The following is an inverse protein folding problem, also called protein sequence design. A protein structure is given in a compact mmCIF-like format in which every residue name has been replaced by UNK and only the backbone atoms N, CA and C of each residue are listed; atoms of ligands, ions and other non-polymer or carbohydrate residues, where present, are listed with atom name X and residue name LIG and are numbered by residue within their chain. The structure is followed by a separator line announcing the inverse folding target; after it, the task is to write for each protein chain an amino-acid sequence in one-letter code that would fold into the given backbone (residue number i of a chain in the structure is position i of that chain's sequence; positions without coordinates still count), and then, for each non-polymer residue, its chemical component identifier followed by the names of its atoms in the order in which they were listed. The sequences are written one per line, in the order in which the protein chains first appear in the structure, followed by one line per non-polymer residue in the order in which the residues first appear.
data_IF_421401874761
#
_entry.id   IF_421401874761
#
_cell.length_a   1.000
_cell.length_b   1.000
_cell.length_c   1.000
_cell.angle_alpha   90.00
_cell.angle_beta   90.00
_cell.angle_gamma   90.00
#
_symmetry.space_group_name_H-M   'P 1'
#
loop_
_entity.id
_entity.type
_entity.pdbx_description
1 polymer ?
#
# COMPACT_ATOMS: atom_id res chain seq x y z
N UNK A 1 -4.42 8.01 14.44
CA UNK A 1 -4.62 9.12 15.63
C UNK A 1 -4.18 10.80 14.54
N UNK A 2 -4.86 11.63 15.13
CA UNK A 2 -4.90 12.83 14.12
C UNK A 2 -3.05 13.50 15.31
N UNK A 3 -2.92 12.85 16.32
CA UNK A 3 -1.75 13.65 17.35
C UNK A 3 -0.63 12.98 16.11
N UNK A 4 -0.42 11.78 15.93
CA UNK A 4 0.80 11.03 14.90
C UNK A 4 1.03 11.89 13.87
N UNK A 5 -0.03 11.70 13.25
CA UNK A 5 0.03 12.89 11.81
C UNK A 5 0.15 14.40 12.29
N UNK A 6 -0.19 14.81 13.38
CA UNK A 6 0.39 16.20 13.46
C UNK A 6 1.77 16.15 13.95
N UNK A 7 2.26 15.21 14.15
CA UNK A 7 3.49 15.38 14.67
C UNK A 7 4.45 15.17 13.37
N UNK A 8 3.92 14.04 12.26
CA UNK A 8 4.80 14.37 11.20
C UNK A 8 4.87 15.14 10.04
N UNK A 9 3.79 15.79 10.35
CA UNK A 9 3.70 16.86 9.13
C UNK A 9 4.16 18.13 10.04
N UNK A 10 4.86 18.55 11.11
CA UNK A 10 5.04 19.39 11.92
C UNK A 10 5.98 20.01 10.54
N UNK A 11 6.36 20.87 10.17
CA UNK A 11 7.37 21.81 9.55
C UNK A 11 7.60 22.56 10.46
N UNK A 12 9.16 22.82 10.42
CA UNK A 12 10.04 22.23 9.53
C UNK A 12 10.05 20.19 9.81
N UNK A 13 10.58 19.55 9.09
CA UNK A 13 10.87 17.81 9.54
C UNK A 13 12.22 18.13 10.46
N UNK A 14 11.64 17.84 11.69
CA UNK A 14 12.97 17.93 12.89
C UNK A 14 13.13 16.84 13.23
N UNK A 15 14.47 16.45 14.10
CA UNK A 15 15.24 15.08 14.63
C UNK A 15 14.06 14.49 15.29
N UNK A 16 13.27 14.70 15.78
CA UNK A 16 11.91 14.43 17.08
C UNK A 16 11.14 14.17 15.65
N UNK A 17 10.40 14.47 14.46
CA UNK A 17 9.46 13.46 13.35
C UNK A 17 10.53 12.25 12.81
N UNK A 18 11.42 12.65 12.11
CA UNK A 18 12.52 11.74 11.79
C UNK A 18 12.73 9.90 13.12
N UNK A 19 13.16 10.69 14.01
CA UNK A 19 12.87 9.57 15.17
C UNK A 19 11.35 8.92 15.32
N UNK A 20 10.60 9.48 15.51
CA UNK A 20 9.42 9.17 15.70
C UNK A 20 8.72 8.03 14.04
N UNK A 21 9.22 8.76 12.43
CA UNK A 21 9.05 8.24 11.38
C UNK A 21 10.11 6.52 11.10
N UNK A 22 11.37 6.85 11.55
CA UNK A 22 11.92 5.35 11.94
C UNK A 22 11.36 4.43 12.66
N UNK A 23 11.06 4.70 14.27
CA UNK A 23 10.54 3.88 14.71
C UNK A 23 9.27 3.15 14.43
N UNK A 24 8.17 4.05 13.38
CA UNK A 24 7.08 3.45 13.01
C UNK A 24 7.62 2.63 12.04
N UNK A 25 8.18 3.00 10.83
CA UNK A 25 9.00 2.56 9.51
C UNK A 25 9.70 0.67 10.50
N UNK A 26 10.75 0.96 11.55
CA UNK A 26 10.86 -0.58 11.91
C UNK A 26 10.12 -1.22 12.29
N UNK A 27 8.55 -0.98 12.68
CA UNK A 27 7.32 -1.97 13.19
C UNK A 27 6.80 -2.11 12.22
N UNK A 28 7.00 -3.46 11.13
CA UNK A 28 6.26 -3.69 10.52
C UNK A 28 4.45 -4.31 10.32
N UNK A 29 4.51 -4.72 11.79
CA UNK A 29 3.16 -5.52 12.41
C UNK A 29 2.36 -3.83 12.47
N UNK A 30 2.78 -2.81 13.11
CA UNK A 30 2.34 -1.55 13.16
C UNK A 30 1.82 -0.70 11.45
N UNK A 31 3.06 -1.06 10.92
CA UNK A 31 2.32 -0.57 9.52
C UNK A 31 1.08 -1.76 8.60
N UNK A 32 1.21 -2.51 8.79
CA UNK A 32 0.19 -3.53 8.56
C UNK A 32 -0.78 -3.45 8.74
N UNK A 33 -0.85 -2.79 10.33
CA UNK A 33 -2.49 -2.23 11.46
C UNK A 33 -2.93 -1.10 10.37
N UNK A 34 -1.69 -0.31 10.97
CA UNK A 34 -2.14 1.35 10.57
C UNK A 34 -2.33 1.36 8.68
N UNK A 35 -1.79 0.18 7.64
CA UNK A 35 -2.22 0.28 6.72
C UNK A 35 -3.73 -0.03 6.41
N UNK A 36 -4.47 -1.01 7.53
CA UNK A 36 -5.60 -1.35 7.38
C UNK A 36 -6.08 -0.58 7.78
N UNK A 37 -6.39 0.59 8.46
CA UNK A 37 -7.12 1.95 8.96
C UNK A 37 -7.39 2.36 7.40
N UNK A 38 -8.29 3.50 8.09
CA UNK A 38 -9.29 4.24 6.98
C UNK A 38 -8.20 5.13 6.89
N UNK A 39 -7.70 5.76 7.13
CA UNK A 39 -6.75 7.00 7.21
C UNK A 39 -5.22 6.51 7.40
N UNK A 40 -5.48 5.33 7.17
CA UNK A 40 -3.47 4.57 7.57
C UNK A 40 -2.45 5.02 6.53
N UNK A 41 -2.97 5.80 5.27
CA UNK A 41 -2.61 5.53 4.01
C UNK A 41 -1.57 6.97 4.29
N UNK A 42 -2.43 8.12 4.88
CA UNK A 42 -2.16 9.54 4.86
C UNK A 42 -1.34 9.29 5.74
N UNK A 43 -1.11 8.54 7.11
CA UNK A 43 -0.10 8.85 7.91
C UNK A 43 1.15 7.68 7.58
N UNK A 44 1.30 6.60 6.83
CA UNK A 44 2.55 5.93 6.00
C UNK A 44 2.75 7.34 5.14
N UNK A 45 2.14 7.72 4.45
CA UNK A 45 2.87 8.51 3.39
C UNK A 45 3.86 10.36 4.34
N UNK A 46 3.06 10.27 5.36
CA UNK A 46 4.12 11.36 6.10
C UNK A 46 4.92 10.85 6.82
N UNK A 47 5.17 9.14 7.35
CA UNK A 47 6.15 8.36 7.64
C UNK A 47 6.94 8.21 6.58
N UNK A 48 7.12 8.05 5.29
CA UNK A 48 7.59 8.25 4.31
C UNK A 48 8.77 9.66 3.99
N UNK A 49 7.69 10.56 3.85
CA UNK A 49 8.14 12.16 3.39
C UNK A 49 9.07 12.06 4.80
N UNK A 50 8.88 12.04 5.99
CA UNK A 50 9.72 12.35 6.91
C UNK A 50 11.04 11.42 7.12
N UNK A 51 11.32 10.26 6.39
CA UNK A 51 12.67 9.49 6.39
C UNK A 51 13.53 9.93 5.78
N UNK A 52 14.60 9.79 5.73
CA UNK A 52 15.97 10.25 4.73
C UNK A 52 15.84 8.55 3.39
N UNK A 53 16.40 9.11 2.64
CA UNK A 53 16.21 8.19 1.29
C UNK A 53 16.79 6.66 1.16
N UNK A 54 17.82 6.32 2.35
CA UNK A 54 18.32 5.02 2.76
C UNK A 54 17.33 4.27 3.09
N UNK A 55 16.63 5.08 4.35
CA UNK A 55 15.73 4.68 4.99
C UNK A 55 13.98 4.09 4.64
N UNK A 56 14.00 5.00 2.71
CA UNK A 56 12.76 5.24 2.73
C UNK A 56 13.16 3.62 1.70
N UNK A 57 14.26 3.52 1.16
CA UNK A 57 14.68 2.31 0.17
C UNK A 57 14.32 1.16 1.03
N UNK A 58 14.73 0.96 2.80
CA UNK A 58 14.80 -0.17 3.77
C UNK A 58 13.50 -0.61 3.46
N UNK A 59 12.43 0.84 3.74
CA UNK A 59 10.95 0.44 3.92
C UNK A 59 10.17 -0.13 2.98
N UNK A 60 10.70 0.41 1.48
CA UNK A 60 9.94 0.05 -0.17
C UNK A 60 10.74 -1.47 0.50
N UNK A 61 11.96 -2.25 0.29
CA UNK A 61 12.31 -3.45 0.07
C UNK A 61 11.07 -4.37 1.23
N UNK A 62 11.29 -3.83 2.46
CA UNK A 62 10.28 -4.73 3.51
C UNK A 62 8.66 -4.84 3.22
N UNK A 63 8.46 -3.63 2.66
CA UNK A 63 7.04 -3.63 1.96
C UNK A 63 6.60 -4.31 0.77
N UNK A 64 7.56 -4.70 -0.54
CA UNK A 64 7.68 -5.47 -1.17
C UNK A 64 7.27 -6.79 -0.93
N UNK A 65 7.67 -7.35 0.24
CA UNK A 65 7.69 -8.91 1.04
C UNK A 65 6.18 -9.02 1.92
N UNK A 66 5.72 -7.73 1.88
CA UNK A 66 4.81 -7.63 2.94
C UNK A 66 3.34 -8.13 1.72
N UNK A 67 2.72 -9.31 2.02
CA UNK A 67 2.06 -10.38 1.26
C UNK A 67 0.17 -9.63 1.54
N UNK A 68 0.20 -9.34 2.67
CA UNK A 68 -0.67 -8.87 3.06
C UNK A 68 -1.49 -7.41 3.11
N UNK A 69 0.04 -6.75 3.11
CA UNK A 69 -0.39 -5.46 2.52
C UNK A 69 -0.59 -5.14 1.30
N UNK A 70 0.34 -6.00 0.20
CA UNK A 70 -0.30 -6.22 -0.92
C UNK A 70 -1.90 -5.93 -1.91
N UNK A 71 -2.30 -6.64 -0.97
CA UNK A 71 -3.86 -7.64 -0.67
C UNK A 71 -4.78 -6.65 -0.26
N UNK A 72 -4.36 -5.67 1.07
CA UNK A 72 -5.49 -4.61 1.53
C UNK A 72 -5.51 -3.70 0.78
N UNK A 73 -7.38 -3.20 0.73
CA UNK A 73 -7.97 -1.71 0.76
C UNK A 73 -6.71 -0.87 -0.15
N UNK A 74 -5.97 -0.29 0.90
CA UNK A 74 -5.02 0.76 1.07
C UNK A 74 -3.70 0.49 0.48
N UNK A 75 -3.25 -0.80 0.07
CA UNK A 75 -2.43 -1.58 -0.36
C UNK A 75 -1.58 -0.43 -1.60
N UNK A 76 -2.12 -0.26 -2.87
CA UNK A 76 -2.00 0.77 -3.97
C UNK A 76 -1.57 1.79 -3.60
N UNK A 77 -2.21 2.52 -2.42
CA UNK A 77 -1.70 3.97 -2.31
C UNK A 77 -0.75 4.03 -1.22
N UNK A 78 -0.52 3.40 -0.69
CA UNK A 78 1.01 2.81 0.17
C UNK A 78 2.16 2.35 -0.66
N UNK A 79 2.32 1.15 -1.45
CA UNK A 79 2.89 1.32 -2.60
C UNK A 79 3.50 2.40 -3.44
N UNK A 80 2.16 3.02 -3.66
CA UNK A 80 2.77 4.40 -4.67
C UNK A 80 3.63 5.47 -3.38
N UNK A 81 3.23 5.52 -2.19
CA UNK A 81 3.47 6.33 -1.71
C UNK A 81 5.34 6.42 -1.35
N UNK A 82 5.65 4.69 -1.00
CA UNK A 82 7.04 4.65 -1.27
C UNK A 82 7.44 4.51 -2.62
N UNK A 83 6.99 4.86 -3.71
CA UNK A 83 7.86 4.62 -5.18
C UNK A 83 7.92 3.39 -5.21
N UNK A 84 7.24 2.30 -4.94
CA UNK A 84 7.23 1.18 -5.23
C UNK A 84 6.13 1.17 -6.60
N UNK A 85 6.30 0.13 -7.90
CA UNK A 85 5.56 -0.52 -8.19
C UNK A 85 5.07 -1.23 -7.45
N UNK A 86 3.53 -1.57 -7.77
CA UNK A 86 2.53 -3.12 -7.09
C UNK A 86 3.23 -4.15 -7.54
N UNK A 87 3.63 -4.96 -6.64
CA UNK A 87 3.86 -6.54 -7.16
C UNK A 87 2.77 -7.43 -8.35
N UNK A 88 3.23 -7.43 -9.17
CA UNK A 88 2.38 -7.80 -10.12
C UNK A 88 1.84 -9.28 -9.75
N UNK A 89 0.44 -9.05 -9.34
CA UNK A 89 -0.49 -9.83 -9.02
C UNK A 89 -0.27 -11.48 -9.78
N UNK A 90 0.49 -12.01 -9.21
CA UNK A 90 0.65 -13.63 -10.30
C UNK A 90 -0.64 -14.23 -9.43
N UNK A 91 -2.27 -14.64 -9.99
CA UNK A 91 -3.04 -14.76 -10.17
C UNK A 91 -3.43 -16.01 -9.61
N UNK A 92 -3.63 -15.65 -8.14
CA UNK A 92 -4.21 -16.95 -6.92
C UNK A 92 -5.88 -16.14 -7.08
N UNK A 93 -6.15 -16.74 -7.96
CA UNK A 93 -7.64 -16.27 -8.16
C UNK A 93 -8.22 -15.61 -9.29
N UNK A 94 -7.93 -16.11 -10.62
CA UNK A 94 -8.81 -15.46 -11.32
C UNK A 94 -9.71 -16.85 -11.60
N UNK A 95 -11.10 -16.43 -11.25
CA UNK A 95 -12.60 -17.59 -11.40
C UNK A 95 -12.24 -18.25 -12.85
N UNK A 96 -11.52 -19.13 -13.23
CA UNK A 96 -11.47 -20.00 -14.00
C UNK A 96 -13.21 -19.87 -15.05
N UNK A 97 -13.44 -19.05 -15.45
CA UNK A 97 -14.30 -18.63 -16.99
C UNK A 97 -14.36 -19.77 -18.07
N UNK A 98 -14.53 -20.66 -17.33
CA UNK A 98 -15.28 -22.46 -18.04
C UNK A 98 -16.86 -22.27 -17.69
N UNK A 99 -17.33 -21.76 -18.54
CA UNK A 99 -18.40 -22.04 -18.99
C UNK A 99 -19.02 -22.08 -20.44
N UNK A 100 -18.89 -23.04 -21.11
CA UNK A 100 -19.06 -23.41 -21.93
C UNK A 100 -20.42 -23.39 -22.58
N UNK A 101 -21.26 -22.98 -23.59
CA UNK A 101 -23.02 -23.62 -24.09
C UNK A 101 -24.16 -22.34 -23.64
N UNK A 102 -24.55 -22.03 -24.79
CA UNK A 102 -25.13 -22.32 -25.79
C UNK A 102 -26.07 -21.41 -26.90
N UNK A 103 -25.61 -21.20 -28.11
CA UNK A 103 -26.27 -20.93 -28.83
C UNK A 103 -27.63 -19.44 -28.71
N UNK A 104 -27.25 -18.67 -29.92
CA UNK A 104 -28.98 -18.12 -30.39
C UNK A 104 -28.51 -16.89 -31.74
N UNK A 105 -28.35 -17.06 -32.32
CA UNK A 105 -28.81 -15.98 -33.27
C UNK A 105 -28.67 -16.83 -34.89
N UNK A 106 -29.54 -17.53 -35.17
CA UNK A 106 -30.10 -17.70 -36.59
C UNK A 106 -30.89 -16.42 -36.68
N UNK A 107 -30.74 -15.51 -38.02
CA UNK A 107 -32.02 -14.71 -38.48
C UNK A 107 -31.39 -14.10 -39.58
N UNK A 108 -31.48 -14.07 -41.30
CA UNK A 108 -32.83 -14.93 -41.14
C UNK A 108 -32.85 -14.10 -43.27
N UNK A 109 -33.24 -14.79 -44.03
CA UNK A 109 -32.73 -13.86 -45.50
C UNK A 109 -33.64 -12.76 -45.76
N UNK A 110 -33.29 -11.73 -46.60
CA UNK A 110 -34.59 -10.84 -47.66
C UNK A 110 -33.46 -11.13 -48.92
#
# INVERSE_FOLDING_TARGET
SNVVRAALAAAPVCAASRRLARKIASDMSLIGDVASARQGHTTIRLVVEALDIPERRALAHDLEQCASLANSRYGRAIFHAVGLSLPKRTGAGQPADRGHSEQSAVMGGA
#
